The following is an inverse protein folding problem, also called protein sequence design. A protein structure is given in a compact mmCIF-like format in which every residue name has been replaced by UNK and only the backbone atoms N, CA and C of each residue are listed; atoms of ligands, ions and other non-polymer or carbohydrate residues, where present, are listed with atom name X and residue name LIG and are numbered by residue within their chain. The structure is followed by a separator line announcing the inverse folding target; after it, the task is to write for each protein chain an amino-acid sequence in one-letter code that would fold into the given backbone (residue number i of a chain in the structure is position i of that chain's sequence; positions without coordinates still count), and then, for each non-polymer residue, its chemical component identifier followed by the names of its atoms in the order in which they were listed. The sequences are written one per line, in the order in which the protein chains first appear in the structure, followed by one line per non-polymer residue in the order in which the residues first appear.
data_IF_373811532361
#
_entry.id   IF_373811532361
#
_cell.length_a   1.000
_cell.length_b   1.000
_cell.length_c   1.000
_cell.angle_alpha   90.00
_cell.angle_beta   90.00
_cell.angle_gamma   90.00
#
_symmetry.space_group_name_H-M   'P 1'
#
loop_
_entity.id
_entity.type
_entity.pdbx_description
1 polymer ?
#
# COMPACT_ATOMS: atom_id res chain seq x y z
N UNK A 1 12.38 10.85 -4.65
CA UNK A 1 12.21 12.02 -3.49
C UNK A 1 12.02 13.36 -4.27
N UNK A 2 13.07 13.83 -5.04
CA UNK A 2 13.14 15.29 -5.51
C UNK A 2 12.18 15.92 -6.52
N UNK A 3 11.63 14.55 -6.78
CA UNK A 3 10.20 14.81 -8.48
C UNK A 3 8.96 14.12 -7.71
N UNK A 4 8.58 13.50 -6.70
CA UNK A 4 7.85 12.75 -6.59
C UNK A 4 6.62 13.36 -5.20
N UNK A 5 5.61 13.89 -5.54
CA UNK A 5 4.75 14.12 -4.37
C UNK A 5 4.25 13.00 -3.56
N UNK A 6 4.46 12.34 -3.46
CA UNK A 6 3.89 10.73 -3.01
C UNK A 6 4.13 10.00 -3.99
N UNK A 7 4.03 8.71 -3.21
CA UNK A 7 4.49 7.04 -4.40
C UNK A 7 3.12 6.67 -3.88
N UNK A 8 3.24 5.65 -4.99
CA UNK A 8 1.66 4.63 -4.86
C UNK A 8 2.42 3.26 -4.66
N UNK A 9 1.90 2.60 -3.97
CA UNK A 9 1.87 1.26 -4.14
C UNK A 9 1.36 0.59 -3.97
N UNK A 10 1.09 -0.46 -5.78
CA UNK A 10 0.32 -0.77 -6.37
C UNK A 10 0.18 -2.38 -6.44
N UNK A 11 -0.88 -3.22 -5.44
CA UNK A 11 -0.18 -4.34 -4.84
C UNK A 11 -1.76 -4.86 -5.21
N UNK A 12 -2.32 -4.25 -6.28
CA UNK A 12 -3.77 -4.92 -6.64
C UNK A 12 -4.19 -5.07 -8.36
N UNK A 13 -3.02 -5.32 -8.63
CA UNK A 13 -3.04 -5.06 -10.13
C UNK A 13 -3.91 -6.36 -10.65
N UNK A 14 -4.51 -6.93 -11.78
CA UNK A 14 -5.27 -8.20 -11.76
C UNK A 14 -4.03 -9.02 -12.68
N UNK A 15 -3.43 -8.03 -13.33
CA UNK A 15 -2.87 -8.80 -14.40
C UNK A 15 -1.25 -9.16 -13.88
N UNK A 16 -0.83 -9.40 -12.61
CA UNK A 16 0.49 -9.79 -12.39
C UNK A 16 0.05 -11.09 -11.35
N UNK A 17 0.25 -12.09 -11.61
CA UNK A 17 0.34 -13.63 -10.89
C UNK A 17 0.64 -13.05 -9.57
N UNK A 18 0.04 -13.46 -8.52
CA UNK A 18 0.31 -13.45 -6.94
C UNK A 18 0.39 -12.32 -6.68
N UNK A 19 0.24 -11.24 -6.90
CA UNK A 19 0.50 -9.80 -6.69
C UNK A 19 -0.92 -9.41 -5.30
N UNK A 20 -1.82 -9.88 -5.81
CA UNK A 20 -3.23 -9.19 -4.77
C UNK A 20 -3.20 -10.35 -3.21
N UNK A 21 -2.16 -11.74 -3.40
CA UNK A 21 -1.75 -11.95 -1.84
C UNK A 21 -1.49 -11.46 -1.27
N UNK A 22 -0.51 -10.44 -1.26
CA UNK A 22 0.13 -9.26 -0.67
C UNK A 22 -0.77 -8.25 -0.10
N UNK A 23 -2.50 -8.13 -0.50
CA UNK A 23 -3.17 -7.54 0.32
C UNK A 23 -3.74 -7.98 1.43
N UNK A 24 -3.26 -9.40 2.11
CA UNK A 24 -3.77 -10.21 3.54
C UNK A 24 -2.93 -10.56 4.03
N UNK A 25 -3.01 -10.33 5.60
CA UNK A 25 -2.46 -11.14 6.80
C UNK A 25 -1.00 -10.32 6.95
N UNK A 26 0.11 -11.44 7.06
CA UNK A 26 1.17 -11.36 7.85
C UNK A 26 2.00 -10.60 6.57
N UNK A 27 1.76 -11.04 5.18
CA UNK A 27 2.49 -10.45 4.19
C UNK A 27 2.36 -8.61 3.83
N UNK A 28 1.24 -8.46 3.97
CA UNK A 28 0.92 -7.07 4.52
C UNK A 28 1.44 -6.15 5.33
N UNK A 29 1.67 -6.58 5.93
CA UNK A 29 2.52 -5.77 7.39
C UNK A 29 3.56 -6.23 7.18
N UNK A 30 4.32 -7.15 6.76
CA UNK A 30 5.73 -6.93 6.55
C UNK A 30 6.49 -6.36 5.22
N UNK A 31 5.33 -6.11 4.20
CA UNK A 31 5.13 -5.19 3.12
C UNK A 31 5.14 -3.82 3.77
N UNK A 32 4.22 -3.32 4.12
CA UNK A 32 3.94 -1.81 5.05
C UNK A 32 5.25 -1.42 5.40
N UNK A 33 5.49 -2.28 6.42
CA UNK A 33 6.74 -1.99 7.60
C UNK A 33 8.05 -1.86 7.20
N UNK A 34 8.59 -2.47 5.98
CA UNK A 34 9.73 -2.93 5.49
C UNK A 34 9.71 -1.18 4.18
N UNK A 35 8.69 -0.77 3.90
CA UNK A 35 8.84 0.69 3.12
C UNK A 35 8.13 1.46 4.10
N UNK A 36 7.94 1.64 5.18
CA UNK A 36 7.87 3.20 5.98
C UNK A 36 9.39 2.78 6.61
N UNK A 37 9.77 2.04 6.74
CA UNK A 37 11.56 1.44 7.52
C UNK A 37 12.39 2.29 6.44
N UNK A 38 12.29 2.38 5.21
CA UNK A 38 12.44 2.60 3.55
C UNK A 38 12.54 4.35 3.39
N UNK A 39 11.35 4.53 3.85
CA UNK A 39 10.41 5.58 3.53
C UNK A 39 11.88 6.92 4.86
N UNK A 40 11.58 6.05 5.90
CA UNK A 40 12.21 7.12 7.38
C UNK A 40 13.92 7.11 6.49
N UNK A 41 14.71 6.27 5.87
CA UNK A 41 15.88 6.45 5.26
C UNK A 41 15.92 7.45 4.31
N UNK A 42 15.00 7.48 3.52
CA UNK A 42 15.36 8.29 2.52
C UNK A 42 14.79 9.48 2.51
N UNK A 43 13.87 9.77 3.66
CA UNK A 43 13.07 11.08 4.12
C UNK A 43 14.81 12.00 4.70
N UNK A 44 15.11 11.23 5.73
CA UNK A 44 16.46 11.56 6.11
C UNK A 44 17.73 12.14 4.98
N UNK A 45 17.92 11.35 4.33
CA UNK A 45 18.55 10.90 2.92
C UNK A 45 18.48 12.43 2.60
N UNK A 46 17.29 12.93 1.72
CA UNK A 46 16.83 13.74 0.74
C UNK A 46 16.46 15.11 1.44
N UNK A 47 15.93 14.94 3.04
CA UNK A 47 15.56 16.39 3.66
C UNK A 47 14.08 16.64 3.45
N UNK A 48 13.20 15.50 3.29
CA UNK A 48 12.08 15.59 1.97
C UNK A 48 11.17 14.49 2.36
N UNK A 49 9.78 14.94 3.23
CA UNK A 49 9.25 13.64 3.26
C UNK A 49 8.09 13.25 2.52
N UNK A 50 7.90 12.26 1.68
CA UNK A 50 7.08 12.12 0.43
C UNK A 50 6.29 10.99 0.94
N UNK A 51 4.86 11.27 0.72
CA UNK A 51 3.79 10.07 1.46
C UNK A 51 3.49 9.03 0.89
N UNK A 52 3.67 7.81 1.13
CA UNK A 52 2.85 7.08 0.71
C UNK A 52 1.87 6.31 0.99
N UNK A 53 0.97 5.96 -0.31
CA UNK A 53 -0.26 5.58 -0.67
C UNK A 53 -0.79 4.22 -0.94
N UNK A 54 -1.57 3.15 -0.43
CA UNK A 54 -1.64 2.21 -1.04
C UNK A 54 -2.38 1.96 -2.04
N UNK A 55 -2.98 1.43 -3.04
CA UNK A 55 -3.96 1.25 -4.03
C UNK A 55 -4.39 -0.30 -4.02
N UNK A 56 -5.28 0.10 -3.85
CA UNK A 56 -6.45 -1.56 -3.14
C UNK A 56 -7.25 -1.74 -4.60
N UNK A 57 -7.69 -3.52 -5.30
CA UNK A 57 -8.34 -3.82 -5.13
C UNK A 57 -9.89 -4.07 -4.89
N UNK A 58 -10.89 -2.97 -5.95
CA UNK A 58 -12.25 -3.40 -6.00
C UNK A 58 -13.46 -4.15 -4.96
N UNK A 59 -12.22 -5.70 -5.70
CA UNK A 59 -13.04 -6.53 -5.58
C UNK A 59 -12.27 -7.31 -3.75
N UNK A 60 -13.20 -6.56 -2.65
CA UNK A 60 -12.75 -7.36 -1.24
C UNK A 60 -13.95 -7.06 -0.65
N UNK A 61 -14.14 -7.99 0.41
CA UNK A 61 -15.37 -8.29 1.02
C UNK A 61 -14.87 -7.32 2.12
N UNK A 62 -15.74 -6.93 2.99
CA UNK A 62 -16.05 -6.19 4.34
C UNK A 62 -15.18 -6.38 5.12
N UNK A 63 -14.90 -7.71 5.40
CA UNK A 63 -13.93 -8.35 6.41
C UNK A 63 -11.91 -8.20 6.00
N UNK A 64 -12.00 -8.15 4.67
CA UNK A 64 -10.97 -8.13 4.01
C UNK A 64 -10.52 -6.57 4.16
N UNK A 65 -11.50 -5.61 4.09
CA UNK A 65 -11.65 -3.74 4.14
C UNK A 65 -10.99 -3.60 5.80
N UNK A 66 -11.53 -4.26 6.51
CA UNK A 66 -11.30 -3.93 8.06
C UNK A 66 -9.64 -4.38 7.77
N UNK A 67 -9.37 -5.64 7.33
CA UNK A 67 -7.80 -6.04 7.53
C UNK A 67 -7.05 -4.91 7.36
N UNK A 68 -7.16 -4.56 6.62
CA UNK A 68 -6.16 -3.90 5.11
C UNK A 68 -6.35 -2.71 6.37
N UNK A 69 -7.40 -2.11 6.33
CA UNK A 69 -7.22 -0.57 7.62
C UNK A 69 -6.74 -1.01 8.91
N UNK A 70 -7.00 -2.22 9.23
CA UNK A 70 -5.78 -2.38 10.59
C UNK A 70 -4.30 -2.28 10.44
N UNK A 71 -4.12 -2.76 8.99
CA UNK A 71 -2.49 -3.34 8.58
C UNK A 71 -2.42 -1.66 8.89
N UNK A 72 -3.23 -1.04 7.38
CA UNK A 72 -2.92 0.28 7.30
C UNK A 72 -2.16 1.44 8.46
N UNK A 73 -3.37 1.61 9.71
CA UNK A 73 -3.24 2.54 10.55
C UNK A 73 -1.80 1.58 11.54
N UNK A 74 -1.47 0.39 11.96
CA UNK A 74 -0.68 -0.05 12.80
C UNK A 74 0.71 0.17 12.20
N UNK A 75 1.27 0.24 10.58
CA UNK A 75 2.07 0.83 9.88
C UNK A 75 2.22 1.98 9.84
N UNK A 76 1.45 3.10 9.99
CA UNK A 76 1.03 4.58 9.68
C UNK A 76 1.40 4.84 8.48
N UNK A 77 0.61 4.10 7.61
CA UNK A 77 0.65 4.40 5.96
C UNK A 77 -0.09 5.50 5.70
N UNK A 78 0.19 6.87 4.74
CA UNK A 78 0.20 7.98 4.68
C UNK A 78 -1.57 8.08 3.87
N UNK A 79 -1.64 7.05 3.05
CA UNK A 79 -3.10 7.00 2.45
C UNK A 79 -3.61 5.72 1.66
N UNK A 80 -4.98 5.80 1.49
CA UNK A 80 -5.34 4.83 0.14
C UNK A 80 -5.94 5.26 -1.07
N UNK A 81 -5.48 4.63 -1.63
CA UNK A 81 -6.24 4.73 -3.33
C UNK A 81 -7.18 4.03 -3.43
N UNK A 82 -8.12 4.02 -3.47
CA UNK A 82 -9.65 3.54 -3.59
C UNK A 82 -10.20 3.68 -4.59
N UNK A 83 -10.05 3.13 -6.33
CA UNK A 83 -10.11 1.48 -6.29
C UNK A 83 -8.84 1.45 -7.34
N UNK A 84 -8.42 0.51 -7.90
CA UNK A 84 -8.23 -0.37 -9.22
C UNK A 84 -9.07 -0.87 -10.10
N UNK A 85 -8.79 -1.20 -11.21
CA UNK A 85 -10.09 -1.66 -12.07
C UNK A 85 -10.10 -3.55 -11.66
N UNK A 86 -11.80 -3.57 -11.73
CA UNK A 86 -12.78 -4.54 -10.85
C UNK A 86 -12.18 -6.06 -12.40
N UNK A 87 -12.52 -7.28 -11.54
CA UNK A 87 -12.50 -8.18 -12.97
C UNK A 87 -13.76 -7.91 -13.06
N UNK A 88 -14.97 -7.99 -12.97
CA UNK A 88 -15.92 -7.61 -13.19
C UNK A 88 -16.45 -7.11 -13.96
N UNK A 89 -17.19 -7.32 -15.01
CA UNK A 89 -17.48 -6.22 -16.47
C UNK A 89 -18.66 -6.02 -16.44
#
# INVERSE_FOLDING_TARGET
YEYAGYIAVNISSPNTPGLRSLQYGEALDELLSELKAKQAELSEKYNKYVPLALKIAPDLSDDEICQICDSLLKNNIDGVIATNTTLDR
#
